data_IF_855774622886
#
_entry.id   IF_855774622886
#
_cell.length_a   1.000
_cell.length_b   1.000
_cell.length_c   1.000
_cell.angle_alpha   90.00
_cell.angle_beta   90.00
_cell.angle_gamma   90.00
#
_symmetry.space_group_name_H-M   'P 1'
#
loop_
_entity.id
_entity.type
_entity.pdbx_description
1 polymer ?
#
# COMPACT_ATOMS: atom_id res chain seq x y z
N UNK A 1 15.08 -9.51 33.47
CA UNK A 1 16.30 -8.68 33.25
C UNK A 1 15.86 -8.50 31.44
N UNK A 2 16.45 -9.92 31.15
CA UNK A 2 16.52 -9.90 29.29
C UNK A 2 15.13 -10.01 29.14
N UNK A 3 14.21 -11.10 29.61
CA UNK A 3 13.04 -11.47 29.29
C UNK A 3 11.93 -10.50 28.98
N UNK A 4 11.92 -9.66 30.83
CA UNK A 4 10.99 -8.27 30.34
C UNK A 4 11.13 -7.40 29.07
N UNK A 5 12.45 -7.03 29.04
CA UNK A 5 12.77 -6.52 27.76
C UNK A 5 12.47 -6.78 26.30
N UNK A 6 12.47 -8.17 26.24
CA UNK A 6 11.60 -9.14 25.24
C UNK A 6 10.01 -8.74 25.41
N UNK A 7 9.44 -8.90 25.90
CA UNK A 7 8.34 -8.58 26.46
C UNK A 7 7.61 -7.18 25.65
N UNK A 8 8.14 -6.06 26.58
CA UNK A 8 8.06 -4.84 26.00
C UNK A 8 8.26 -4.62 24.21
N UNK A 9 9.33 -4.93 24.21
CA UNK A 9 10.12 -5.01 22.63
C UNK A 9 8.50 -5.81 21.35
N UNK A 10 7.52 -6.33 22.13
CA UNK A 10 6.69 -7.40 21.19
C UNK A 10 5.48 -6.51 21.04
N UNK A 11 5.37 -5.83 22.40
CA UNK A 11 3.98 -4.48 23.02
C UNK A 11 4.51 -3.69 22.25
N UNK A 12 5.26 -3.01 21.97
CA UNK A 12 5.73 -2.02 21.21
C UNK A 12 5.83 -2.29 19.48
N UNK A 13 5.90 -3.08 19.13
CA UNK A 13 5.50 -3.84 17.66
C UNK A 13 3.91 -4.11 17.31
N UNK A 14 3.24 -4.52 18.32
CA UNK A 14 1.91 -4.30 18.29
C UNK A 14 1.85 -2.83 18.24
N UNK A 15 1.79 -2.33 19.01
CA UNK A 15 1.74 -0.82 18.88
C UNK A 15 1.65 0.02 17.53
N UNK A 16 2.75 -0.08 17.33
CA UNK A 16 3.28 0.12 15.76
C UNK A 16 2.53 -0.72 14.97
N UNK A 17 1.66 -1.35 14.75
CA UNK A 17 1.33 -2.08 13.85
C UNK A 17 -0.30 -1.75 13.72
N UNK A 18 -0.72 -1.32 15.36
CA UNK A 18 -2.29 -0.28 15.25
C UNK A 18 -1.85 1.33 14.77
N UNK A 19 -1.02 1.66 15.72
CA UNK A 19 -0.66 3.12 15.14
C UNK A 19 -0.29 3.43 13.46
N UNK A 20 0.39 2.12 12.75
CA UNK A 20 -0.01 2.21 10.83
C UNK A 20 -1.01 2.03 10.50
N UNK A 21 -2.06 1.30 10.81
CA UNK A 21 -3.65 1.01 10.77
C UNK A 21 -3.98 2.48 10.29
N UNK A 22 -4.45 3.30 11.64
CA UNK A 22 -4.58 4.47 12.12
C UNK A 22 -4.20 5.31 11.08
N UNK A 23 -2.87 5.53 11.08
CA UNK A 23 -2.09 6.71 9.93
C UNK A 23 -1.55 5.87 8.71
N UNK A 24 -2.49 5.15 8.15
CA UNK A 24 -1.93 4.60 6.95
C UNK A 24 -2.55 5.62 6.02
N UNK A 25 -1.33 5.70 5.35
CA UNK A 25 -1.34 6.94 3.84
C UNK A 25 -2.44 5.65 2.69
N UNK A 26 -3.09 6.35 1.65
CA UNK A 26 -3.67 6.13 0.54
C UNK A 26 -2.52 6.42 0.02
N UNK A 27 -2.65 4.62 -1.45
CA UNK A 27 -1.62 4.94 -2.32
C UNK A 27 -2.45 5.09 -3.64
N UNK A 28 -1.98 5.11 -4.82
CA UNK A 28 -2.36 5.16 -6.20
C UNK A 28 -2.02 3.57 -6.83
N UNK A 29 -3.24 3.16 -7.82
CA UNK A 29 -4.54 4.21 -8.17
C UNK A 29 -5.55 3.94 -7.13
N UNK A 30 -6.08 2.94 -6.38
CA UNK A 30 -7.09 3.05 -5.89
C UNK A 30 -6.85 2.37 -4.22
N UNK A 31 -6.14 2.13 -3.74
CA UNK A 31 -5.80 1.65 -2.45
C UNK A 31 -5.97 3.08 -1.52
N UNK A 32 -7.01 3.16 -0.59
CA UNK A 32 -7.50 3.90 0.54
C UNK A 32 -7.07 3.42 1.48
N UNK A 33 -6.03 4.27 1.96
CA UNK A 33 -5.04 3.93 3.73
C UNK A 33 -6.36 3.98 4.53
N UNK A 34 -7.32 4.72 4.88
CA UNK A 34 -8.08 4.52 5.58
C UNK A 34 -8.89 3.13 5.78
N UNK A 35 -9.57 2.70 4.53
CA UNK A 35 -10.17 1.41 4.29
C UNK A 35 -8.98 0.45 4.49
N UNK A 36 -7.86 0.03 4.19
CA UNK A 36 -7.14 -0.68 4.57
C UNK A 36 -6.47 -0.86 5.33
N UNK A 37 -6.33 0.20 6.54
CA UNK A 37 -6.24 0.38 7.76
C UNK A 37 -7.29 -0.12 8.71
N UNK A 38 -8.68 0.42 8.28
CA UNK A 38 -9.71 -0.07 9.56
C UNK A 38 -9.98 -1.83 9.20
N UNK A 39 -9.58 -2.63 7.91
CA UNK A 39 -9.78 -3.72 7.48
C UNK A 39 -8.94 -4.85 8.56
N UNK A 40 -7.45 -3.63 8.46
CA UNK A 40 -6.43 -4.69 8.91
C UNK A 40 -6.86 -4.33 10.83
N UNK A 41 -7.04 -3.18 11.27
CA UNK A 41 -7.43 -3.05 12.65
C UNK A 41 -8.47 -4.17 12.97
N UNK A 42 -9.71 -4.14 12.08
CA UNK A 42 -10.25 -5.14 12.60
C UNK A 42 -10.02 -6.77 12.46
N UNK A 43 -8.93 -6.91 11.70
CA UNK A 43 -8.17 -8.26 11.75
C UNK A 43 -7.39 -8.33 12.72
N UNK A 44 -6.55 -6.95 13.35
CA UNK A 44 -5.98 -7.18 14.68
C UNK A 44 -7.12 -7.59 16.08
N UNK A 45 -8.22 -7.15 15.71
CA UNK A 45 -9.35 -6.80 16.78
C UNK A 45 -9.79 -8.50 17.05
N UNK A 46 -10.23 -8.95 15.82
CA UNK A 46 -10.22 -10.69 15.94
C UNK A 46 -9.37 -11.75 16.65
N UNK A 47 -7.71 -10.85 16.35
CA UNK A 47 -6.84 -12.13 17.04
C UNK A 47 -6.26 -11.86 18.25
N UNK A 48 -6.77 -10.37 19.09
CA UNK A 48 -6.94 -10.05 20.03
C UNK A 48 -7.71 -10.07 20.77
N UNK A 49 -9.28 -10.61 20.39
CA UNK A 49 -10.11 -11.18 20.88
C UNK A 49 -9.76 -12.93 21.36
N UNK A 50 -9.66 -13.59 20.68
CA UNK A 50 -8.75 -14.89 20.55
C UNK A 50 -7.88 -15.32 21.65
N UNK A 51 -7.11 -14.15 22.17
CA UNK A 51 -6.50 -14.51 23.13
C UNK A 51 -7.35 -15.38 24.55
N UNK A 52 -7.03 -16.33 25.56
CA UNK A 52 -7.29 -16.37 26.36
C UNK A 52 -6.94 -15.57 27.51
N UNK A 53 -7.89 -15.20 28.86
CA UNK A 53 -7.45 -14.72 29.53
C UNK A 53 -7.00 -14.77 31.06
N UNK A 54 -5.67 -14.86 31.39
CA UNK A 54 -5.12 -15.23 32.61
C UNK A 54 -5.28 -14.61 33.57
N UNK A 55 -4.90 -14.97 34.81
CA UNK A 55 -5.24 -14.59 36.22
C UNK A 55 -4.48 -13.78 36.62
N UNK A 56 -3.33 -13.86 36.09
CA UNK A 56 -2.58 -12.17 36.41
C UNK A 56 -2.66 -11.14 35.70
N UNK A 57 -4.21 -10.96 35.10
CA UNK A 57 -4.74 -9.87 34.19
C UNK A 57 -4.29 -8.45 34.95
N UNK A 58 -3.54 -8.08 34.88
CA UNK A 58 -3.07 -6.25 33.98
C UNK A 58 -2.72 -6.87 32.82
N UNK A 59 -3.48 -7.55 32.07
CA UNK A 59 -2.61 -7.67 30.46
C UNK A 59 -3.03 -6.89 29.74
N UNK A 60 -1.77 -6.26 29.40
CA UNK A 60 -1.83 -4.20 28.23
C UNK A 60 -2.79 -5.08 27.06
N UNK A 61 -2.36 -6.56 26.28
CA UNK A 61 -3.31 -6.80 24.95
C UNK A 61 -4.72 -6.82 25.37
N UNK A 62 -5.61 -7.15 26.37
CA UNK A 62 -6.68 -7.15 26.93
C UNK A 62 -7.58 -6.10 26.47
N UNK A 63 -6.69 -4.93 27.17
CA UNK A 63 -6.94 -3.99 27.56
C UNK A 63 -6.87 -3.07 26.37
N UNK A 64 -5.98 -3.61 25.27
CA UNK A 64 -5.75 -2.74 24.06
C UNK A 64 -7.01 -3.12 23.61
N UNK A 65 -7.51 -4.59 23.46
CA UNK A 65 -8.34 -5.36 22.82
C UNK A 65 -9.75 -4.29 22.73
N UNK A 66 -9.93 -3.95 23.84
CA UNK A 66 -11.55 -3.27 24.48
C UNK A 66 -11.10 -1.71 23.71
N UNK A 67 -9.91 -1.20 23.47
CA UNK A 67 -9.59 -0.17 22.62
C UNK A 67 -9.63 -0.31 21.41
N UNK A 68 -9.28 -1.59 20.76
CA UNK A 68 -9.57 -1.18 19.47
C UNK A 68 -11.07 -1.71 19.00
N UNK A 69 -11.21 -2.42 19.48
CA UNK A 69 -13.11 -2.50 19.37
C UNK A 69 -13.92 -1.69 19.49
N UNK A 70 -13.64 -0.39 20.57
CA UNK A 70 -14.48 0.99 20.47
C UNK A 70 -14.07 1.44 19.19
N UNK A 71 -13.02 1.62 18.81
CA UNK A 71 -12.65 2.19 17.78
C UNK A 71 -13.41 1.76 16.20
N UNK A 72 -13.46 0.63 16.55
CA UNK A 72 -14.04 -0.44 15.87
C UNK A 72 -15.32 -0.04 15.01
N UNK A 73 -16.14 -0.44 16.07
CA UNK A 73 -17.74 0.58 16.46
C UNK A 73 -17.94 2.05 16.40
N UNK A 74 -16.75 2.78 16.78
CA UNK A 74 -17.37 4.40 16.52
C UNK A 74 -16.49 4.72 15.04
N UNK A 75 -16.06 3.72 13.81
CA UNK A 75 -15.43 4.07 12.82
C UNK A 75 -16.01 3.47 11.93
N UNK A 76 -17.68 2.09 12.03
CA UNK A 76 -17.70 1.51 11.24
C UNK A 76 -18.65 2.15 10.18
N UNK A 77 -19.67 3.21 10.64
CA UNK A 77 -20.46 3.86 9.56
C UNK A 77 -19.51 4.71 8.51
N UNK A 78 -18.56 4.89 9.33
CA UNK A 78 -17.64 5.77 8.42
C UNK A 78 -17.17 4.67 7.08
N UNK A 79 -16.26 3.74 7.57
CA UNK A 79 -15.33 2.58 6.90
C UNK A 79 -16.38 1.76 6.00
N UNK A 80 -18.08 1.89 5.96
CA UNK A 80 -18.97 1.39 5.43
C UNK A 80 -19.39 2.04 4.68
N UNK A 81 -19.39 3.59 4.07
CA UNK A 81 -19.28 4.80 3.76
C UNK A 81 -17.88 4.66 2.29
N UNK A 82 -16.83 4.74 3.28
CA UNK A 82 -15.76 4.77 2.32
C UNK A 82 -15.68 3.39 1.19
N UNK A 83 -16.00 2.66 2.00
CA UNK A 83 -16.21 1.25 1.29
C UNK A 83 -16.85 1.14 -0.28
N UNK A 84 -18.04 1.35 0.04
CA UNK A 84 -19.02 2.07 -1.03
C UNK A 84 -18.53 2.62 -2.03
N UNK A 85 -18.04 4.39 -1.69
CA UNK A 85 -17.48 5.33 -2.25
C UNK A 85 -16.20 4.74 -3.37
N UNK A 86 -15.29 3.63 -2.51
CA UNK A 86 -14.56 3.06 -3.45
C UNK A 86 -15.11 1.88 -4.85
N UNK A 87 -16.29 1.42 -4.04
CA UNK A 87 -16.48 0.58 -5.16
C UNK A 87 -17.47 1.15 -6.66
N UNK A 88 -17.54 2.88 -6.30
CA UNK A 88 -18.07 3.42 -7.16
C UNK A 88 -17.31 3.72 -8.16
N UNK A 89 -15.86 4.46 -7.60
CA UNK A 89 -14.72 5.06 -8.08
C UNK A 89 -13.98 3.90 -8.76
N UNK A 90 -14.14 1.97 -8.81
CA UNK A 90 -13.70 0.87 -9.29
C UNK A 90 -14.57 0.58 -10.41
N UNK A 91 -15.82 1.19 -10.17
CA UNK A 91 -16.97 1.23 -11.55
C UNK A 91 -16.83 2.13 -12.33
N UNK A 92 -16.25 3.43 -12.28
CA UNK A 92 -16.01 4.10 -12.98
C UNK A 92 -14.21 3.82 -13.00
N UNK A 93 -13.58 3.61 -12.83
CA UNK A 93 -12.50 3.42 -12.95
C UNK A 93 -12.22 2.01 -14.48
N UNK A 94 -13.17 1.30 -14.32
CA UNK A 94 -13.80 -0.08 -15.07
C UNK A 94 -14.45 0.54 -16.36
N UNK A 95 -15.06 1.56 -16.45
CA UNK A 95 -16.57 2.53 -17.49
C UNK A 95 -15.18 2.91 -18.15
N UNK A 96 -14.08 3.69 -17.81
CA UNK A 96 -12.40 4.49 -18.31
C UNK A 96 -11.71 3.60 -18.84
N UNK A 97 -12.16 1.77 -18.91
CA UNK A 97 -11.07 0.72 -18.97
C UNK A 97 -9.52 1.64 -18.29
N UNK A 98 -9.83 1.50 -17.05
CA UNK A 98 -8.41 1.86 -16.50
C UNK A 98 -7.67 0.21 -16.30
N UNK A 99 -6.40 0.01 -16.59
CA UNK A 99 -6.02 -1.04 -16.76
C UNK A 99 -5.69 -1.75 -15.20
N UNK A 100 -6.55 -3.07 -15.04
CA UNK A 100 -6.13 -3.78 -13.71
C UNK A 100 -4.80 -4.38 -13.67
N UNK A 101 -4.04 -3.71 -12.97
CA UNK A 101 -2.62 -4.38 -12.68
C UNK A 101 -2.83 -4.72 -11.57
N UNK A 102 -2.54 -6.21 -11.79
CA UNK A 102 -2.90 -7.65 -11.22
C UNK A 102 -0.93 -7.23 -10.90
N UNK A 103 -0.51 -7.70 -9.61
CA UNK A 103 0.82 -7.43 -8.89
C UNK A 103 1.88 -8.37 -9.28
N UNK A 104 1.45 -8.93 -10.62
CA UNK A 104 3.30 -9.77 -11.29
C UNK A 104 3.76 -8.80 -12.16
N UNK A 105 4.65 -8.27 -11.46
CA UNK A 105 5.77 -8.42 -12.23
C UNK A 105 7.03 -9.34 -12.13
N UNK A 106 6.83 -10.10 -13.05
CA UNK A 106 7.39 -10.61 -14.51
C UNK A 106 7.20 -10.42 -15.37
N UNK A 107 8.58 -10.03 -15.95
CA UNK A 107 8.25 -10.08 -17.70
C UNK A 107 7.54 -10.89 -18.53
N UNK A 108 6.75 -10.59 -19.26
CA UNK A 108 6.62 -11.26 -20.22
C UNK A 108 6.32 -10.30 -21.47
N UNK A 109 6.81 -10.32 -22.52
CA UNK A 109 6.93 -9.36 -23.89
C UNK A 109 5.43 -9.82 -24.81
N UNK A 110 5.06 -10.81 -24.30
CA UNK A 110 4.42 -11.41 -24.82
C UNK A 110 2.69 -11.32 -24.16
N UNK A 111 1.91 -10.39 -24.41
CA UNK A 111 0.67 -10.41 -24.77
C UNK A 111 -0.26 -9.11 -25.48
N UNK A 112 0.15 -9.26 -26.63
CA UNK A 112 -0.43 -7.82 -27.38
C UNK A 112 -1.60 -8.26 -28.16
N UNK A 113 -2.20 -9.96 -27.93
CA UNK A 113 -2.78 -10.51 -28.97
C UNK A 113 -4.10 -11.30 -28.48
N UNK A 114 -4.56 -10.74 -27.13
CA UNK A 114 -5.53 -11.59 -26.48
C UNK A 114 -6.76 -10.15 -25.81
N UNK A 115 -7.11 -9.26 -26.35
CA UNK A 115 -9.31 -9.87 -25.68
C UNK A 115 -10.07 -8.43 -27.37
N UNK A 116 -10.42 -8.89 -27.74
CA UNK A 116 -11.40 -7.87 -28.71
C UNK A 116 -11.14 -7.18 -28.78
N UNK A 117 -10.72 -6.20 -30.09
CA UNK A 117 -11.14 -4.73 -30.49
C UNK A 117 -12.30 -4.81 -30.78
N UNK A 118 -13.54 -4.49 -29.85
CA UNK A 118 -14.67 -3.58 -29.90
C UNK A 118 -13.56 -2.19 -30.04
N UNK A 119 -13.89 -2.01 -30.97
CA UNK A 119 -12.83 -0.19 -30.95
C UNK A 119 -14.11 0.92 -30.11
N UNK A 120 -13.63 0.66 -28.54
CA UNK A 120 -14.75 1.15 -27.96
C UNK A 120 -14.48 3.03 -28.02
N UNK A 121 -15.43 3.32 -28.60
CA UNK A 121 -15.57 5.11 -29.11
C UNK A 121 -15.99 5.88 -28.03
N UNK A 122 -15.26 7.04 -28.02
CA UNK A 122 -15.95 8.41 -27.09
C UNK A 122 -17.18 8.08 -26.65
N UNK A 123 -17.97 7.81 -27.83
CA UNK A 123 -19.94 7.86 -27.49
C UNK A 123 -19.95 7.18 -26.82
N UNK A 124 -19.44 5.65 -26.51
CA UNK A 124 -19.97 4.65 -25.55
C UNK A 124 -19.63 5.09 -24.30
N UNK A 125 -17.87 5.18 -24.22
CA UNK A 125 -17.53 5.91 -22.56
C UNK A 125 -18.38 6.75 -22.40
N UNK A 126 -18.66 7.64 -22.87
CA UNK A 126 -19.61 9.06 -22.39
C UNK A 126 -20.90 8.59 -21.94
N UNK A 127 -21.95 7.87 -23.02
CA UNK A 127 -22.70 6.92 -22.30
C UNK A 127 -23.00 6.46 -21.47
N UNK A 128 -22.17 5.57 -21.28
CA UNK A 128 -21.76 4.89 -19.98
C UNK A 128 -21.29 5.49 -18.51
N UNK A 129 -20.54 6.34 -18.85
CA UNK A 129 -20.07 7.19 -17.83
C UNK A 129 -21.55 8.03 -17.14
N UNK A 130 -22.39 8.59 -18.20
CA UNK A 130 -23.73 9.62 -17.81
C UNK A 130 -24.35 8.75 -17.17
N UNK A 131 -24.66 7.17 -17.68
CA UNK A 131 -25.30 6.65 -16.61
C UNK A 131 -25.29 6.43 -15.22
N UNK A 132 -23.47 6.01 -14.99
CA UNK A 132 -23.19 5.50 -14.38
C UNK A 132 -23.13 6.83 -13.11
N UNK A 133 -23.01 8.50 -13.78
CA UNK A 133 -23.16 9.42 -12.78
C UNK A 133 -24.83 9.54 -12.85
N UNK A 134 -25.59 9.12 -12.87
CA UNK A 134 -26.94 9.03 -13.18
C UNK A 134 -27.38 8.09 -11.88
N UNK A 135 -26.86 7.05 -11.76
CA UNK A 135 -26.93 6.02 -11.00
C UNK A 135 -26.21 6.24 -9.44
N UNK A 136 -25.47 6.92 -9.63
CA UNK A 136 -24.72 7.31 -8.08
C UNK A 136 -25.39 7.98 -7.58
N UNK A 137 -26.61 8.02 -6.47
CA UNK A 137 -27.61 8.94 -6.13
C UNK A 137 -27.03 9.27 -4.57
N UNK A 138 -25.57 9.49 -3.99
CA UNK A 138 -25.93 9.57 -2.32
C UNK A 138 -26.44 10.71 -1.83
N UNK A 139 -26.94 10.25 -0.62
CA UNK A 139 -27.93 11.22 0.13
C UNK A 139 -26.59 12.03 0.97
N UNK A 140 -26.68 13.29 0.95
CA UNK A 140 -25.97 13.93 1.65
C UNK A 140 -25.16 13.50 3.36
N UNK A 141 -26.56 13.70 3.83
CA UNK A 141 -27.44 13.32 5.34
C UNK A 141 -26.14 12.10 5.75
N UNK A 142 -27.01 11.06 4.86
CA UNK A 142 -26.24 9.07 5.72
C UNK A 142 -24.67 8.75 4.76
N UNK A 143 -24.41 9.28 3.55
CA UNK A 143 -22.97 8.76 2.67
C UNK A 143 -22.32 9.97 2.60
N UNK A 144 -21.60 11.28 3.63
CA UNK A 144 -20.92 11.91 2.97
C UNK A 144 -19.66 11.83 2.33
N UNK A 145 -19.21 10.78 2.41
CA UNK A 145 -18.08 10.57 1.51
C UNK A 145 -18.42 9.83 0.34
N UNK A 146 -19.09 9.61 0.03
CA UNK A 146 -19.92 9.30 -1.66
C UNK A 146 -20.56 10.45 -2.21
N UNK A 147 -21.01 11.50 -1.00
CA UNK A 147 -21.32 12.54 -1.80
C UNK A 147 -20.00 13.18 -2.00
N UNK A 148 -19.08 13.35 -1.06
CA UNK A 148 -17.78 14.54 -1.77
C UNK A 148 -17.30 13.56 -2.98
N UNK A 149 -17.26 12.28 -3.05
CA UNK A 149 -16.84 11.69 -4.13
C UNK A 149 -17.58 12.03 -5.79
N UNK A 150 -18.69 11.82 -5.61
CA UNK A 150 -19.82 12.06 -6.64
C UNK A 150 -19.54 13.88 -7.14
N UNK A 151 -19.89 14.63 -5.98
CA UNK A 151 -19.61 15.87 -6.21
C UNK A 151 -18.28 16.79 -7.06
N UNK A 152 -17.14 15.76 -6.29
CA UNK A 152 -15.74 16.19 -7.08
C UNK A 152 -15.65 15.23 -8.69
N UNK A 153 -16.24 14.19 -8.82
CA UNK A 153 -16.32 13.48 -9.98
C UNK A 153 -17.00 14.65 -10.86
N UNK A 154 -17.72 14.93 -10.48
CA UNK A 154 -18.75 15.34 -11.28
C UNK A 154 -18.31 16.49 -11.87
N UNK A 155 -17.92 17.49 -10.99
CA UNK A 155 -16.61 18.85 -11.68
C UNK A 155 -15.70 18.22 -12.47
N UNK A 156 -15.04 17.20 -12.34
CA UNK A 156 -13.68 17.06 -13.20
C UNK A 156 -14.14 16.42 -14.65
N UNK A 157 -15.68 15.86 -14.52
CA UNK A 157 -16.10 14.91 -15.70
C UNK A 157 -16.61 16.25 -16.55
N UNK A 158 -16.87 17.23 -15.85
CA UNK A 158 -17.80 18.43 -16.38
C UNK A 158 -16.48 19.78 -17.12
N UNK A 159 -15.69 19.46 -16.57
CA UNK A 159 -14.05 20.21 -16.97
C UNK A 159 -13.18 19.69 -18.01
N UNK A 160 -13.28 18.46 -17.20
CA UNK A 160 -12.09 17.53 -18.84
C UNK A 160 -12.40 16.45 -19.00
N UNK A 161 -13.87 15.92 -19.06
CA UNK A 161 -14.47 14.84 -19.88
C UNK A 161 -14.80 14.81 -21.50
N UNK A 162 -14.85 15.96 -21.51
CA UNK A 162 -14.61 16.12 -23.99
C UNK A 162 -13.22 15.92 -23.90
N UNK A 163 -12.41 16.76 -23.13
CA UNK A 163 -11.14 16.39 -23.40
C UNK A 163 -10.36 14.95 -23.74
N UNK A 164 -11.15 14.29 -22.63
CA UNK A 164 -10.47 12.80 -22.16
C UNK A 164 -11.17 12.13 -23.46
N UNK A 165 -12.13 12.09 -23.95
CA UNK A 165 -12.87 11.31 -24.75
C UNK A 165 -12.17 10.87 -26.21
N UNK A 166 -11.30 12.06 -26.74
CA UNK A 166 -10.66 12.27 -27.30
C UNK A 166 -9.65 11.03 -27.95
N UNK A 167 -9.06 10.55 -26.77
CA UNK A 167 -8.27 9.59 -26.58
C UNK A 167 -8.84 8.06 -26.97
N UNK A 168 -10.59 7.75 -26.70
CA UNK A 168 -10.84 6.55 -27.59
C UNK A 168 -11.12 6.54 -28.90
N UNK A 169 -11.22 7.63 -29.75
CA UNK A 169 -11.35 7.53 -30.99
C UNK A 169 -10.13 7.49 -32.02
N UNK A 170 -9.10 7.82 -31.17
CA UNK A 170 -7.68 7.74 -32.15
C UNK A 170 -6.52 6.66 -32.00
N UNK A 171 -6.91 5.88 -33.44
CA UNK A 171 -6.05 4.76 -33.11
C UNK A 171 -4.59 4.62 -32.16
N UNK A 172 -4.77 4.26 -31.62
CA UNK A 172 -2.89 4.11 -31.06
C UNK A 172 -2.65 5.44 -29.79
N UNK A 173 -3.75 6.15 -29.66
CA UNK A 173 -3.29 6.29 -28.55
C UNK A 173 -3.94 6.26 -26.76
N UNK A 174 -3.22 6.02 -26.33
CA UNK A 174 -3.42 5.30 -24.80
C UNK A 174 -4.68 6.23 -24.25
N UNK A 175 -6.15 5.46 -23.25
CA UNK A 175 -6.72 6.45 -22.80
C UNK A 175 -5.84 6.76 -21.33
N UNK A 176 -4.78 6.21 -21.20
CA UNK A 176 -3.88 6.91 -19.97
C UNK A 176 -2.53 7.05 -19.72
N UNK A 177 -2.31 7.51 -19.18
CA UNK A 177 -0.73 7.74 -19.27
C UNK A 177 0.36 6.83 -17.99
N UNK A 178 -0.22 5.77 -17.33
CA UNK A 178 0.40 4.86 -17.14
C UNK A 178 1.53 4.93 -16.81
N UNK A 179 2.17 3.97 -18.16
CA UNK A 179 3.06 3.84 -18.54
C UNK A 179 4.20 4.83 -18.62
N UNK A 180 3.80 6.05 -19.19
CA UNK A 180 4.57 7.42 -18.50
C UNK A 180 5.27 7.66 -17.52
N UNK A 181 4.28 7.36 -16.67
CA UNK A 181 4.24 7.68 -15.32
C UNK A 181 5.27 6.58 -14.23
N UNK A 182 5.21 5.28 -14.52
CA UNK A 182 5.97 4.04 -14.32
C UNK A 182 7.34 4.36 -14.55
N UNK A 183 7.45 4.76 -15.75
CA UNK A 183 8.80 4.82 -16.77
C UNK A 183 9.68 5.98 -15.71
N UNK A 184 8.58 7.48 -15.42
CA UNK A 184 9.46 8.65 -14.38
C UNK A 184 9.74 8.06 -13.38
N UNK A 185 8.96 6.95 -12.55
CA UNK A 185 8.89 6.89 -11.21
C UNK A 185 10.14 5.70 -11.27
N UNK A 186 10.52 4.53 -12.23
CA UNK A 186 11.72 3.75 -12.63
C UNK A 186 12.93 4.60 -12.64
N UNK A 187 13.23 5.49 -13.32
CA UNK A 187 14.37 6.73 -13.46
C UNK A 187 14.46 7.25 -12.01
N UNK A 188 13.39 8.11 -11.33
CA UNK A 188 13.34 8.49 -10.04
C UNK A 188 13.94 7.64 -9.01
N UNK A 189 13.10 6.25 -8.98
CA UNK A 189 13.91 5.22 -8.13
C UNK A 189 15.56 4.92 -8.46
N UNK A 190 15.45 4.42 -9.30
CA UNK A 190 17.30 4.29 -9.93
C UNK A 190 18.17 5.14 -9.65
N UNK A 191 17.84 6.78 -9.66
CA UNK A 191 18.88 7.34 -9.49
C UNK A 191 18.81 7.84 -7.86
N UNK A 192 17.62 7.49 -7.05
CA UNK A 192 18.03 7.89 -5.90
C UNK A 192 19.10 6.53 -4.92
N UNK A 193 19.03 5.50 -6.00
CA UNK A 193 19.69 4.20 -5.68
C UNK A 193 20.97 4.60 -5.40
N UNK A 194 21.55 4.92 -6.98
CA UNK A 194 22.90 5.21 -6.96
C UNK A 194 23.57 6.67 -6.39
N UNK A 195 22.58 7.75 -6.61
CA UNK A 195 23.04 8.88 -5.96
C UNK A 195 23.16 9.04 -4.30
N UNK A 196 22.19 8.40 -3.57
CA UNK A 196 21.85 8.54 -2.15
C UNK A 196 21.69 9.70 -1.74
N UNK A 197 20.79 10.19 -2.40
CA UNK A 197 19.94 11.67 -2.60
C UNK A 197 18.59 11.41 -2.89
N UNK A 198 17.82 11.99 -2.22
CA UNK A 198 16.36 12.21 -2.33
C UNK A 198 16.01 12.95 -3.55
N UNK A 199 16.55 14.04 -3.56
CA UNK A 199 16.85 15.06 -4.69
C UNK A 199 16.20 14.46 -5.78
N UNK A 200 15.81 14.50 -6.74
CA UNK A 200 15.68 14.46 -8.26
C UNK A 200 15.58 15.22 -9.44
N UNK A 201 16.27 16.37 -8.50
CA UNK A 201 17.17 17.75 -9.76
C UNK A 201 17.85 17.58 -10.25
N UNK A 202 18.35 16.45 -10.32
CA UNK A 202 19.88 15.84 -11.28
C UNK A 202 18.95 15.18 -12.46
N UNK A 203 18.02 14.45 -12.10
CA UNK A 203 16.97 13.44 -13.54
C UNK A 203 16.03 14.83 -14.54
N UNK A 204 16.36 16.29 -14.03
CA UNK A 204 15.76 17.54 -15.12
C UNK A 204 16.88 18.01 -15.79
N UNK A 205 18.04 18.21 -15.69
CA UNK A 205 19.55 18.56 -15.28
C UNK A 205 19.89 17.34 -16.25
N UNK A 206 20.37 15.87 -15.87
CA UNK A 206 21.01 14.86 -16.32
C UNK A 206 19.61 13.59 -16.81
N UNK A 207 18.98 14.03 -16.46
CA UNK A 207 17.96 12.78 -17.01
C UNK A 207 18.38 11.84 -18.45
N UNK A 208 19.19 12.37 -19.45
CA UNK A 208 19.50 12.55 -20.68
C UNK A 208 21.01 11.42 -20.21
N UNK A 209 21.69 11.51 -19.57
CA UNK A 209 22.88 10.96 -19.43
C UNK A 209 22.64 10.11 -18.31
N UNK A 210 21.67 9.78 -17.42
CA UNK A 210 21.53 8.63 -16.71
C UNK A 210 21.59 7.39 -17.41
N UNK A 211 21.65 7.03 -18.46
CA UNK A 211 21.82 6.26 -19.08
C UNK A 211 23.27 6.16 -19.01
N UNK A 212 24.41 7.13 -18.99
CA UNK A 212 25.56 6.32 -18.84
C UNK A 212 26.55 6.11 -17.60
N UNK A 213 25.78 5.72 -16.34
CA UNK A 213 25.89 4.90 -15.51
C UNK A 213 25.80 3.28 -15.69
N UNK A 214 25.04 3.27 -16.93
CA UNK A 214 25.07 1.52 -17.58
C UNK A 214 26.82 1.59 -17.79
N UNK A 215 27.82 0.64 -17.16
CA UNK A 215 28.34 -0.50 -17.56
C UNK A 215 28.03 -0.47 -19.15
N UNK A 216 28.40 -0.35 -19.90
CA UNK A 216 28.49 -0.61 -21.42
C UNK A 216 28.49 -2.12 -21.69
N UNK A 217 29.30 -2.66 -20.78
CA UNK A 217 29.00 -4.39 -21.03
C UNK A 217 29.57 -4.90 -19.50
N UNK A 218 29.28 -5.95 -19.29
CA UNK A 218 29.17 -6.85 -17.63
C UNK A 218 31.15 -6.67 -17.56
N UNK A 219 31.94 -6.55 -18.50
CA UNK A 219 33.48 -6.76 -17.84
C UNK A 219 33.75 -5.09 -17.02
N UNK A 220 32.78 -3.96 -17.49
CA UNK A 220 32.73 -2.69 -16.82
C UNK A 220 32.23 -2.36 -15.62
N UNK A 221 30.83 -3.51 -15.59
CA UNK A 221 30.32 -3.14 -14.49
C UNK A 221 31.26 -4.07 -13.23
N UNK A 222 31.25 -5.55 -13.89
CA UNK A 222 32.39 -6.20 -12.92
C UNK A 222 33.50 -5.55 -12.71
N UNK A 223 34.11 -4.60 -13.17
CA UNK A 223 35.76 -3.80 -12.76
C UNK A 223 35.01 -2.45 -11.64
N UNK A 224 34.13 -2.32 -11.94
CA UNK A 224 33.73 -1.30 -10.86
C UNK A 224 32.88 -1.75 -9.57
N UNK A 225 32.26 -2.96 -9.41
CA UNK A 225 31.69 -3.59 -8.51
C UNK A 225 33.00 -4.05 -7.69
N UNK A 226 33.91 -4.51 -8.64
CA UNK A 226 35.39 -5.23 -8.05
C UNK A 226 36.01 -3.93 -6.93
N UNK A 227 36.00 -3.13 -7.52
CA UNK A 227 36.60 -1.68 -6.63
C UNK A 227 36.09 -1.69 -5.33
N UNK A 228 35.35 -2.29 -4.86
CA UNK A 228 34.72 -2.01 -3.23
C UNK A 228 35.35 -3.28 -2.60
N UNK A 229 35.48 -2.93 -1.81
CA UNK A 229 36.31 -3.78 -0.70
C UNK A 229 35.21 -5.01 -0.10
N UNK A 230 34.82 -6.25 -0.21
CA UNK A 230 33.57 -6.75 0.18
C UNK A 230 33.39 -6.82 1.64
N UNK A 231 34.37 -6.66 2.76
CA UNK A 231 34.08 -5.80 4.05
C UNK A 231 33.04 -4.70 4.29
N UNK A 232 33.63 -3.67 3.36
CA UNK A 232 32.39 -2.40 3.61
C UNK A 232 31.49 -2.80 2.91
N UNK A 233 31.67 -3.54 1.68
CA UNK A 233 29.86 -3.69 1.18
C UNK A 233 29.25 -4.77 2.02
N UNK A 234 29.76 -5.53 2.80
CA UNK A 234 29.32 -6.29 3.77
C UNK A 234 28.85 -5.93 4.57
N UNK A 235 29.62 -4.21 5.42
CA UNK A 235 29.19 -3.79 6.48
C UNK A 235 28.08 -2.54 6.47
N UNK A 236 28.25 -2.39 5.15
CA UNK A 236 26.78 -1.37 4.50
C UNK A 236 25.39 -1.89 4.39
N UNK A 237 25.97 -3.35 3.66
CA UNK A 237 24.47 -4.21 3.74
C UNK A 237 24.13 -4.29 4.83
N UNK A 238 24.86 -4.44 5.84
CA UNK A 238 24.52 -4.72 7.50
C UNK A 238 23.24 -3.19 7.40
N UNK A 239 24.15 -2.21 8.00
CA UNK A 239 24.08 -0.92 8.59
C UNK A 239 22.60 -0.49 7.12
N UNK A 240 22.31 -1.08 6.09
CA UNK A 240 21.14 -0.84 5.32
C UNK A 240 20.30 -1.65 6.12
N UNK A 241 20.17 -3.05 5.94
CA UNK A 241 19.17 -3.99 6.64
C UNK A 241 18.71 -4.01 8.11
N UNK A 242 19.44 -3.17 8.99
CA UNK A 242 19.09 -2.15 10.55
C UNK A 242 18.31 -1.16 9.92
N UNK A 243 18.54 -0.45 8.48
CA UNK A 243 17.39 0.93 8.50
C UNK A 243 16.41 0.72 7.80
N UNK A 244 16.68 -0.50 7.14
CA UNK A 244 15.32 -1.10 6.82
C UNK A 244 14.22 -2.21 6.81
N UNK A 245 14.32 -2.53 8.46
CA UNK A 245 13.74 -3.43 9.12
C UNK A 245 12.81 -2.68 9.94
N UNK A 246 12.48 -1.59 9.87
CA UNK A 246 10.94 -0.91 10.51
C UNK A 246 10.75 -0.92 9.01
N UNK A 247 10.94 -0.77 7.53
CA UNK A 247 10.35 -0.88 6.10
C UNK A 247 10.13 -1.87 6.03
N UNK A 248 10.59 -3.85 6.10
CA UNK A 248 10.67 -4.41 6.18
C UNK A 248 9.18 -4.58 6.92
N UNK A 249 9.17 -4.24 8.26
CA UNK A 249 8.06 -5.47 8.86
C UNK A 249 6.77 -4.41 8.82
N UNK A 250 7.09 -3.20 8.36
CA UNK A 250 5.69 -2.28 7.62
C UNK A 250 5.16 -3.54 6.51
N UNK A 251 6.04 -3.63 5.66
CA UNK A 251 5.49 -4.24 4.28
C UNK A 251 5.27 -5.79 4.88
N UNK A 252 5.72 -6.62 5.55
CA UNK A 252 4.83 -7.96 5.80
C UNK A 252 3.55 -7.80 6.47
N UNK A 253 3.42 -6.88 7.30
CA UNK A 253 2.31 -6.15 7.98
C UNK A 253 1.31 -5.51 6.78
N UNK A 254 1.74 -5.48 5.86
CA UNK A 254 0.96 -5.06 4.55
C UNK A 254 0.81 -5.74 3.34
N UNK A 255 1.23 -7.09 3.52
CA UNK A 255 1.20 -7.83 3.12
C UNK A 255 0.55 -9.35 3.32
N UNK A 256 1.06 -9.52 4.25
CA UNK A 256 0.28 -10.79 5.33
C UNK A 256 0.14 -10.37 6.64
N UNK A 257 -0.98 -9.83 6.91
CA UNK A 257 -1.60 -8.87 8.36
C UNK A 257 -2.02 -9.82 9.38
N UNK A 258 -2.56 -10.88 9.31
CA UNK A 258 -2.55 -12.20 9.91
C UNK A 258 -1.55 -12.97 10.53
N UNK A 259 -1.05 -13.11 9.29
CA UNK A 259 0.59 -14.36 10.32
C UNK A 259 1.41 -13.29 11.02
N UNK A 260 1.60 -11.90 10.22
CA UNK A 260 2.48 -11.06 10.92
C UNK A 260 2.02 -10.96 12.33
N UNK A 261 1.05 -10.21 12.70
CA UNK A 261 0.38 -10.03 13.75
C UNK A 261 -0.04 -11.23 14.66
N UNK A 262 -0.20 -12.42 13.86
CA UNK A 262 -0.43 -13.80 15.08
C UNK A 262 0.95 -14.17 16.06
N UNK A 263 1.63 -14.18 14.77
CA UNK A 263 3.51 -14.25 15.18
C UNK A 263 3.88 -13.40 16.25
N UNK A 264 2.97 -12.01 16.22
CA UNK A 264 3.03 -11.13 17.27
C UNK A 264 2.83 -11.57 18.78
N UNK A 265 1.61 -12.15 18.74
CA UNK A 265 1.22 -12.56 19.93
C UNK A 265 1.67 -13.95 20.09
N UNK A 266 1.46 -15.15 19.54
CA UNK A 266 2.54 -16.00 20.21
C UNK A 266 3.65 -16.03 20.53
N UNK A 267 4.13 -14.77 19.83
CA UNK A 267 5.71 -14.37 20.58
C UNK A 267 5.54 -14.15 22.02
N UNK A 268 4.20 -13.16 22.22
CA UNK A 268 3.94 -12.81 23.10
C UNK A 268 3.13 -13.47 24.54
N UNK A 269 2.57 -14.70 24.29
CA UNK A 269 2.17 -15.78 24.53
C UNK A 269 3.14 -16.86 25.35
N UNK A 270 4.22 -17.24 24.17
CA UNK A 270 5.47 -17.93 24.57
C UNK A 270 6.36 -17.53 25.87
N UNK A 271 6.74 -15.89 25.35
CA UNK A 271 7.29 -15.62 26.92
C UNK A 271 6.62 -15.27 27.93
N UNK A 272 5.74 -14.97 28.02
CA UNK A 272 4.45 -15.08 29.38
C UNK A 272 4.37 -16.64 29.89
N UNK A 273 4.25 -17.29 29.43
CA UNK A 273 3.98 -18.69 29.70
C UNK A 273 5.88 -18.94 30.41
N UNK A 274 6.94 -18.52 29.91
CA UNK A 274 8.12 -18.88 30.32
C UNK A 274 8.31 -17.89 31.22
N UNK A 275 7.57 -16.44 31.86
CA UNK A 275 7.92 -15.79 33.11
C UNK A 275 6.84 -17.03 33.78
N UNK A 276 5.49 -16.86 33.83
CA UNK A 276 4.87 -17.71 34.67
C UNK A 276 5.29 -18.58 35.17
N UNK A 277 6.13 -20.09 34.41
CA UNK A 277 6.74 -20.91 34.46
C UNK A 277 8.11 -20.85 35.64
N UNK A 278 8.76 -19.72 35.59
CA UNK A 278 9.52 -19.24 36.42
C UNK A 278 9.53 -18.88 38.29
N UNK A 279 7.92 -17.90 38.27
CA UNK A 279 7.89 -17.66 39.05
C UNK A 279 7.14 -18.58 39.94
N UNK A 280 6.56 -19.25 39.56
CA UNK A 280 6.16 -21.00 40.26
C UNK A 280 6.98 -21.74 40.49
N UNK A 281 8.47 -21.37 40.43
CA UNK A 281 9.37 -22.35 41.21
C UNK A 281 10.30 -21.60 41.87
N UNK A 282 9.64 -20.50 42.39
CA UNK A 282 10.12 -19.45 43.26
C UNK A 282 9.04 -19.53 44.60
#
# INVERSE_FOLDING_TARGET
MSQDTELVAVEAQIRAAIRDCVNRTSHKPFRWGGLSGYQQLETIGVILRSLPCREMDTDYLSLLSVWVDQALISNRSVASDLSQANQWLRRIADCLHYPKYSKTCNDDVTNITDSSNSLLTSFQVRREMEELLQQFQPEQGQNPVQFALKKKLQRLWDKYGTNLLHCYDIPGLPPDNLKMEAMFSNLRRHQRRISGRKSTVELRDFGQYQVLFLAENEKQLLEQIQQVPIAEYKAQRRRLAVSEAPRQQKHHLHRHPVSTIQALVDQHTELLTVLESQVLKY
#
